data_IF_278919140008
#
_entry.id   IF_278919140008
#
_cell.length_a   1.000
_cell.length_b   1.000
_cell.length_c   1.000
_cell.angle_alpha   90.00
_cell.angle_beta   90.00
_cell.angle_gamma   90.00
#
_symmetry.space_group_name_H-M   'P 1'
#
loop_
_entity.id
_entity.type
_entity.pdbx_description
1 polymer ?
#
# COMPACT_ATOMS: atom_id res chain seq x y z
N UNK A 1 -11.15 26.28 21.68
CA UNK A 1 -10.65 25.26 23.40
C UNK A 1 -9.63 26.45 23.57
N UNK A 2 -9.29 26.30 25.09
CA UNK A 2 -8.16 27.08 25.48
C UNK A 2 -7.16 25.85 25.90
N UNK A 3 -5.94 26.28 25.62
CA UNK A 3 -4.85 25.32 26.27
C UNK A 3 -4.04 26.28 25.18
N UNK A 4 -2.42 25.59 25.76
CA UNK A 4 -1.40 26.35 25.18
C UNK A 4 -0.90 26.52 23.91
N UNK A 5 -0.12 27.53 23.26
CA UNK A 5 -0.35 27.63 21.72
C UNK A 5 0.91 25.83 21.30
N UNK A 6 0.08 25.84 19.95
CA UNK A 6 0.85 24.32 19.50
C UNK A 6 2.02 24.85 19.06
N UNK A 7 3.21 23.95 18.93
CA UNK A 7 4.82 24.30 18.18
C UNK A 7 4.04 24.22 16.72
N UNK A 8 5.10 25.25 16.54
CA UNK A 8 4.79 25.90 14.83
C UNK A 8 4.70 24.61 14.01
N UNK A 9 5.62 23.57 14.31
CA UNK A 9 5.90 22.56 13.35
C UNK A 9 4.14 21.41 13.19
N UNK A 10 3.77 21.93 14.34
CA UNK A 10 2.18 21.25 14.30
C UNK A 10 0.83 22.47 14.07
N UNK A 11 1.30 22.91 13.47
CA UNK A 11 0.54 24.08 13.06
C UNK A 11 -0.21 23.38 11.38
N UNK A 12 -1.49 23.39 11.45
CA UNK A 12 -2.43 22.75 10.46
C UNK A 12 -1.98 23.54 8.65
N UNK A 13 -2.48 22.86 7.93
CA UNK A 13 -2.57 24.06 6.79
C UNK A 13 -3.77 24.69 6.46
N UNK A 14 -4.60 24.76 7.82
CA UNK A 14 -5.67 25.55 7.59
C UNK A 14 -5.29 27.05 7.75
N UNK A 15 -6.02 28.00 7.16
CA UNK A 15 -5.33 29.41 7.19
C UNK A 15 -6.39 29.87 8.05
N UNK A 16 -5.64 31.24 8.92
CA UNK A 16 -6.68 32.32 9.48
C UNK A 16 -7.14 31.20 10.86
N UNK A 17 -6.52 30.10 11.17
CA UNK A 17 -6.91 29.19 12.18
C UNK A 17 -6.14 29.10 13.49
N UNK A 18 -6.41 29.72 14.67
CA UNK A 18 -5.65 29.47 16.31
C UNK A 18 -5.75 27.65 16.49
N UNK A 19 -4.60 26.99 16.61
CA UNK A 19 -4.36 25.92 16.84
C UNK A 19 -3.67 26.19 18.77
N UNK A 20 -4.34 25.06 19.32
CA UNK A 20 -3.87 24.80 20.25
C UNK A 20 -4.28 23.48 20.91
N UNK A 21 -2.90 23.39 22.43
CA UNK A 21 -2.68 21.90 22.54
C UNK A 21 -4.24 21.90 24.02
N UNK A 22 -4.83 20.97 23.37
CA UNK A 22 -5.81 20.70 24.52
C UNK A 22 -6.49 21.78 25.50
N UNK A 23 -6.81 21.25 27.03
CA UNK A 23 -7.11 22.17 27.98
C UNK A 23 -8.80 22.31 27.89
N UNK A 24 -9.21 22.80 29.09
CA UNK A 24 -10.23 23.58 29.18
C UNK A 24 -11.22 24.49 28.21
N UNK A 25 -12.32 24.03 28.18
CA UNK A 25 -13.26 25.02 26.90
C UNK A 25 -13.17 26.19 28.05
N UNK A 26 -13.00 27.52 26.65
CA UNK A 26 -12.90 28.43 26.88
C UNK A 26 -14.44 28.86 25.54
N UNK A 27 -15.24 29.09 26.58
CA UNK A 27 -15.53 30.22 27.33
C UNK A 27 -16.16 28.84 28.35
N UNK A 28 -15.49 29.06 29.53
CA UNK A 28 -16.27 27.89 30.41
C UNK A 28 -17.46 26.57 30.92
N UNK A 29 -18.63 27.53 30.06
CA UNK A 29 -19.72 27.53 29.65
C UNK A 29 -20.02 27.03 29.17
N UNK A 30 -19.36 26.27 28.07
CA UNK A 30 -19.54 25.60 26.84
C UNK A 30 -19.03 24.29 27.40
N UNK A 31 -19.35 23.01 26.56
CA UNK A 31 -19.48 21.78 27.09
C UNK A 31 -19.52 21.13 25.41
N UNK A 32 -18.83 20.14 25.06
CA UNK A 32 -18.41 19.05 24.18
C UNK A 32 -19.64 18.15 24.61
N UNK A 33 -20.55 17.29 23.73
CA UNK A 33 -21.34 16.41 24.08
C UNK A 33 -20.97 15.33 22.99
N UNK A 34 -20.08 14.05 23.28
CA UNK A 34 -19.82 13.31 22.28
C UNK A 34 -21.20 11.99 22.70
N UNK A 35 -21.34 11.32 21.37
CA UNK A 35 -22.75 10.60 21.57
C UNK A 35 -21.74 9.65 20.65
N UNK A 36 -21.75 8.46 20.69
CA UNK A 36 -21.56 6.65 20.11
C UNK A 36 -22.50 6.27 19.73
N UNK A 37 -22.48 5.27 18.67
CA UNK A 37 -23.84 4.33 18.51
C UNK A 37 -22.88 3.45 18.02
N UNK A 38 -21.81 3.10 18.67
CA UNK A 38 -21.19 1.95 17.74
C UNK A 38 -21.87 0.51 18.26
N UNK A 39 -21.57 -0.76 17.96
CA UNK A 39 -21.76 -1.74 18.16
C UNK A 39 -20.63 -3.07 18.37
N UNK A 40 -20.53 -4.16 18.61
CA UNK A 40 -19.77 -5.03 18.59
C UNK A 40 -20.55 -5.51 17.86
N UNK A 41 -20.10 -6.70 16.69
CA UNK A 41 -20.49 -7.25 16.07
C UNK A 41 -19.67 -8.88 15.37
N UNK A 42 -19.80 -9.97 14.39
CA UNK A 42 -19.32 -10.48 13.63
C UNK A 42 -20.32 -10.27 12.20
N UNK A 43 -18.83 -10.24 11.26
CA UNK A 43 -19.71 -9.80 9.88
C UNK A 43 -19.06 -10.83 8.98
N UNK A 44 -19.74 -11.42 8.22
CA UNK A 44 -18.89 -12.34 6.99
C UNK A 44 -18.90 -11.70 6.32
N UNK A 45 -17.24 -11.60 5.86
CA UNK A 45 -16.10 -11.28 4.82
C UNK A 45 -15.40 -12.16 4.08
N UNK A 46 -15.28 -11.86 2.94
CA UNK A 46 -14.39 -12.74 1.86
C UNK A 46 -13.32 -11.93 1.21
N UNK A 47 -12.25 -12.71 0.79
CA UNK A 47 -11.17 -12.66 -0.01
C UNK A 47 -11.41 -12.93 -1.04
N UNK A 48 -11.02 -12.39 -2.57
CA UNK A 48 -10.91 -12.77 -3.41
C UNK A 48 -9.40 -13.50 -4.10
N UNK A 49 -9.13 -14.67 -4.45
CA UNK A 49 -7.79 -15.19 -4.40
C UNK A 49 -7.75 -15.85 -6.01
N UNK A 50 -6.97 -15.10 -7.13
CA UNK A 50 -6.82 -16.08 -8.50
C UNK A 50 -5.34 -16.41 -8.90
N UNK A 51 -5.31 -17.51 -9.18
CA UNK A 51 -3.73 -17.91 -9.59
C UNK A 51 -3.48 -18.27 -10.87
N UNK A 52 -2.55 -17.45 -11.51
CA UNK A 52 -1.96 -18.00 -12.78
C UNK A 52 -0.80 -18.50 -12.87
N UNK A 53 -1.01 -19.66 -13.25
CA UNK A 53 0.24 -20.94 -12.60
C UNK A 53 1.17 -20.45 -13.63
N UNK A 54 2.75 -20.52 -13.20
CA UNK A 54 3.71 -20.31 -13.47
C UNK A 54 4.23 -22.18 -14.60
N UNK A 55 5.01 -21.68 -15.53
CA UNK A 55 5.46 -22.33 -16.52
C UNK A 55 6.84 -23.35 -16.02
N UNK A 56 7.44 -22.35 -14.98
CA UNK A 56 8.78 -23.40 -14.35
C UNK A 56 9.10 -23.61 -13.48
N UNK A 57 8.13 -22.49 -12.39
CA UNK A 57 8.66 -22.10 -11.12
C UNK A 57 7.04 -22.47 -11.01
N UNK A 58 6.32 -23.28 -11.19
CA UNK A 58 5.02 -23.19 -10.63
C UNK A 58 4.45 -22.81 -8.80
N UNK A 59 5.06 -23.72 -8.16
CA UNK A 59 5.58 -23.28 -6.84
C UNK A 59 5.95 -22.63 -6.21
N UNK A 60 6.35 -21.38 -6.57
CA UNK A 60 7.00 -20.19 -6.69
C UNK A 60 5.84 -18.93 -6.42
N UNK A 61 5.62 -18.52 -5.58
CA UNK A 61 4.65 -17.25 -5.73
C UNK A 61 5.19 -15.93 -5.84
N UNK A 62 4.41 -14.99 -6.73
CA UNK A 62 4.61 -13.60 -6.54
C UNK A 62 3.16 -12.81 -6.30
N UNK A 63 2.74 -12.40 -5.08
CA UNK A 63 1.65 -11.71 -5.17
C UNK A 63 1.51 -9.90 -5.87
N UNK A 64 0.36 -9.94 -6.56
CA UNK A 64 -0.35 -8.93 -6.59
C UNK A 64 -1.38 -8.68 -5.89
N UNK A 65 -1.62 -8.00 -4.80
CA UNK A 65 -2.61 -7.71 -3.52
C UNK A 65 -3.20 -6.33 -3.89
N UNK A 66 -4.41 -6.11 -3.44
CA UNK A 66 -5.29 -5.21 -2.95
C UNK A 66 -6.13 -5.11 -1.98
N UNK A 67 -6.75 -4.02 -1.25
CA UNK A 67 -8.08 -4.28 -0.45
C UNK A 67 -9.08 -4.14 -1.22
N UNK A 68 -10.57 -4.30 -0.82
CA UNK A 68 -11.89 -3.98 -1.17
C UNK A 68 -12.89 -3.12 -0.47
N UNK A 69 -12.64 -3.28 0.74
CA UNK A 69 -13.60 -2.11 1.97
C UNK A 69 -13.33 -1.12 1.78
N UNK A 70 -13.89 -0.44 1.93
CA UNK A 70 -13.45 1.66 2.57
C UNK A 70 -14.53 1.43 3.58
N UNK A 71 -14.19 2.91 4.28
CA UNK A 71 -14.31 3.80 4.96
C UNK A 71 -16.03 4.59 4.53
N UNK A 72 -16.28 4.45 3.29
CA UNK A 72 -17.23 5.06 2.67
C UNK A 72 -17.38 4.83 1.20
N UNK A 73 -17.13 5.96 0.31
CA UNK A 73 -17.25 5.46 -1.16
C UNK A 73 -15.75 4.95 -1.53
N UNK A 74 -14.97 5.25 -0.92
CA UNK A 74 -13.74 4.78 -1.66
C UNK A 74 -12.64 4.80 -2.83
N UNK A 75 -13.35 5.99 -3.43
CA UNK A 75 -12.27 6.13 -4.22
C UNK A 75 -11.11 6.34 -4.79
N UNK A 76 -10.50 7.00 -4.04
CA UNK A 76 -9.05 6.74 -3.62
C UNK A 76 -8.46 5.48 -2.60
N UNK A 77 -9.12 5.50 -1.88
CA UNK A 77 -8.34 4.31 -0.97
C UNK A 77 -9.99 3.37 -0.87
N UNK A 78 -9.78 1.91 -1.69
CA UNK A 78 -9.02 1.53 -1.98
C UNK A 78 -9.17 1.71 -3.70
N UNK A 79 -10.34 2.08 -4.11
CA UNK A 79 -10.38 1.83 -5.62
C UNK A 79 -9.67 2.10 -6.54
N UNK A 80 -8.66 3.07 -6.14
CA UNK A 80 -7.56 3.35 -7.19
C UNK A 80 -6.62 2.10 -7.12
N UNK A 81 -6.59 1.52 -6.30
CA UNK A 81 -5.85 0.14 -6.10
C UNK A 81 -6.29 -1.10 -7.12
N UNK A 82 -7.55 -1.15 -6.49
CA UNK A 82 -8.33 -2.22 -6.88
C UNK A 82 -8.83 -1.85 -8.35
N UNK A 83 -8.29 -0.81 -8.74
CA UNK A 83 -8.63 -0.61 -10.60
C UNK A 83 -7.76 -0.85 -11.24
N UNK A 84 -6.70 -0.56 -10.72
CA UNK A 84 -5.09 -0.92 -11.29
C UNK A 84 -4.96 -2.78 -11.11
N UNK A 85 -5.34 -3.11 -9.88
CA UNK A 85 -4.81 -4.77 -10.06
C UNK A 85 -6.11 -5.23 -11.11
N UNK A 86 -7.22 -4.52 -11.27
CA UNK A 86 -8.19 -5.27 -11.96
C UNK A 86 -7.56 -5.20 -13.45
N UNK A 87 -7.10 -3.93 -14.38
CA UNK A 87 -6.33 -3.33 -15.18
C UNK A 87 -5.10 -4.64 -15.47
N UNK A 88 -3.94 -4.75 -14.36
CA UNK A 88 -3.19 -5.90 -14.61
C UNK A 88 -3.37 -7.19 -15.12
N UNK A 89 -4.69 -7.34 -14.21
CA UNK A 89 -5.32 -8.77 -14.56
C UNK A 89 -5.67 -8.85 -16.01
N UNK A 90 -6.56 -7.88 -16.16
CA UNK A 90 -7.06 -8.09 -17.40
C UNK A 90 -6.21 -7.89 -18.92
N UNK A 91 -5.17 -7.52 -18.21
CA UNK A 91 -3.70 -7.56 -19.13
C UNK A 91 -2.89 -9.16 -18.93
N UNK A 92 -2.82 -9.64 -18.22
CA UNK A 92 -2.17 -11.06 -18.02
C UNK A 92 -3.31 -11.82 -18.54
N UNK A 93 -4.77 -11.70 -19.11
CA UNK A 93 -5.42 -12.73 -19.31
C UNK A 93 -5.31 -12.18 -20.94
N UNK A 94 -4.96 -11.23 -21.37
CA UNK A 94 -4.53 -10.50 -22.69
C UNK A 94 -3.27 -11.62 -22.99
N UNK A 95 -2.55 -11.50 -22.44
CA UNK A 95 -1.21 -12.70 -22.53
C UNK A 95 -1.65 -13.71 -22.56
N UNK A 96 -2.46 -14.31 -21.83
CA UNK A 96 -2.55 -15.83 -21.46
C UNK A 96 -3.01 -16.30 -23.02
N UNK A 97 -4.15 -15.30 -23.35
CA UNK A 97 -4.79 -16.10 -24.36
C UNK A 97 -3.53 -15.97 -25.93
N UNK A 98 -2.79 -15.43 -25.76
CA UNK A 98 -1.82 -15.30 -26.34
C UNK A 98 -0.81 -16.58 -26.55
N UNK A 99 -0.91 -17.33 -25.50
CA UNK A 99 0.24 -18.27 -25.10
C UNK A 99 1.04 -17.94 -24.11
N UNK A 100 1.48 -16.67 -23.83
CA UNK A 100 2.02 -16.25 -23.19
C UNK A 100 1.82 -17.27 -21.12
N UNK A 101 2.85 -17.63 -20.21
CA UNK A 101 2.58 -18.28 -19.28
C UNK A 101 4.00 -17.72 -18.11
N UNK A 102 3.66 -16.78 -17.24
CA UNK A 102 4.95 -16.62 -16.21
C UNK A 102 5.54 -17.69 -16.13
N UNK A 103 7.06 -17.03 -15.39
CA UNK A 103 7.77 -18.52 -14.98
C UNK A 103 7.86 -19.00 -13.82
N UNK A 104 7.18 -17.81 -12.60
CA UNK A 104 6.29 -18.13 -11.32
C UNK A 104 4.85 -18.39 -11.36
N UNK A 105 4.38 -18.79 -10.26
CA UNK A 105 2.40 -18.71 -10.53
C UNK A 105 2.68 -17.35 -9.67
N UNK A 106 1.54 -16.30 -10.54
CA UNK A 106 1.45 -14.84 -9.99
C UNK A 106 0.22 -15.28 -9.35
N UNK A 107 -0.47 -14.81 -8.19
CA UNK A 107 -1.46 -14.79 -6.95
C UNK A 107 -2.04 -13.60 -6.81
N UNK A 108 -3.28 -13.15 -7.68
CA UNK A 108 -3.74 -11.77 -7.41
C UNK A 108 -4.58 -12.00 -6.17
N UNK A 109 -4.65 -11.06 -5.15
CA UNK A 109 -4.85 -11.13 -3.94
C UNK A 109 -6.02 -9.94 -4.01
N UNK A 110 -7.05 -9.67 -3.86
CA UNK A 110 -8.32 -9.26 -3.56
C UNK A 110 -9.03 -9.06 -1.99
N UNK A 111 -8.36 -8.69 -0.92
CA UNK A 111 -8.76 -8.37 0.33
C UNK A 111 -9.61 -7.81 0.48
N UNK A 112 -10.40 -8.47 1.92
CA UNK A 112 -11.38 -7.99 2.92
C UNK A 112 -11.28 -7.36 3.94
N UNK A 113 -11.75 -6.08 4.49
CA UNK A 113 -12.26 -5.88 5.78
C UNK A 113 -10.54 -5.33 6.08
N UNK A 114 -9.73 -4.87 5.44
CA UNK A 114 -8.93 -4.15 5.46
C UNK A 114 -9.01 -3.01 6.83
N UNK A 115 -9.99 -2.19 6.62
CA UNK A 115 -9.68 -1.30 7.45
C UNK A 115 -10.70 -1.18 8.55
N UNK A 116 -11.01 -2.53 8.88
CA UNK A 116 -11.29 -3.18 10.06
C UNK A 116 -10.03 -3.64 11.09
N UNK A 117 -8.98 -3.21 10.23
CA UNK A 117 -7.71 -3.82 11.11
C UNK A 117 -6.59 -5.12 10.53
N UNK A 118 -7.06 -5.10 8.83
CA UNK A 118 -6.40 -5.94 8.30
C UNK A 118 -6.79 -7.35 8.52
N UNK A 119 -8.15 -7.37 8.61
CA UNK A 119 -8.26 -8.99 8.99
C UNK A 119 -8.60 -9.57 8.18
N UNK A 120 -9.11 -9.34 6.71
CA UNK A 120 -9.12 -10.49 5.81
C UNK A 120 -7.72 -11.17 4.91
N UNK A 121 -6.52 -10.32 4.79
CA UNK A 121 -5.53 -10.78 4.18
C UNK A 121 -4.49 -11.60 5.91
N UNK A 122 -4.76 -10.92 7.26
CA UNK A 122 -3.96 -11.36 8.37
C UNK A 122 -4.79 -13.13 8.92
N UNK A 123 -5.84 -13.32 8.52
CA UNK A 123 -6.50 -14.65 8.71
C UNK A 123 -6.24 -15.43 7.71
N UNK A 124 -6.04 -15.13 6.49
CA UNK A 124 -6.29 -15.73 5.25
C UNK A 124 -4.02 -16.09 5.85
N UNK A 125 -3.56 -15.62 5.75
CA UNK A 125 -1.78 -15.72 6.01
C UNK A 125 -1.73 -16.71 6.93
N UNK A 126 -2.74 -16.50 8.11
CA UNK A 126 -2.25 -17.45 9.06
C UNK A 126 -2.64 -18.78 8.53
N UNK A 127 -3.85 -19.00 8.20
CA UNK A 127 -4.25 -20.05 7.56
C UNK A 127 -3.41 -20.65 6.62
N UNK A 128 -2.55 -19.94 6.19
CA UNK A 128 -1.30 -20.63 4.93
C UNK A 128 -0.39 -20.43 5.33
N UNK A 129 0.17 -19.65 6.64
CA UNK A 129 1.77 -19.44 6.41
C UNK A 129 2.78 -20.50 6.64
N UNK A 130 2.60 -21.82 6.83
CA UNK A 130 3.70 -22.80 6.32
C UNK A 130 3.96 -22.92 4.77
N UNK A 131 2.83 -22.78 3.97
CA UNK A 131 3.20 -23.00 2.72
C UNK A 131 3.43 -21.93 2.01
N UNK A 132 3.20 -20.71 2.70
CA UNK A 132 3.51 -19.22 2.12
C UNK A 132 5.19 -19.22 2.11
N UNK A 133 5.34 -19.21 3.68
CA UNK A 133 6.60 -19.25 4.19
C UNK A 133 7.53 -20.01 2.72
N UNK A 134 7.68 -21.16 2.34
CA UNK A 134 8.54 -21.97 1.61
C UNK A 134 8.09 -21.63 -0.05
N UNK A 135 6.67 -20.58 0.08
CA UNK A 135 6.48 -20.99 -1.72
C UNK A 135 6.47 -19.26 -2.08
N UNK A 136 6.42 -17.99 -1.05
CA UNK A 136 6.16 -16.96 -1.53
C UNK A 136 7.86 -16.45 -2.01
N UNK A 137 7.79 -15.68 -3.35
CA UNK A 137 9.11 -14.67 -3.50
C UNK A 137 8.66 -13.18 -3.63
N UNK A 138 7.31 -12.65 -3.64
CA UNK A 138 6.93 -11.47 -3.53
C UNK A 138 5.83 -10.99 -3.00
N UNK A 139 5.44 -10.00 -2.85
CA UNK A 139 3.84 -9.39 -2.91
C UNK A 139 4.65 -8.21 -3.15
N UNK A 140 3.42 -7.61 -3.92
CA UNK A 140 2.71 -6.55 -4.44
C UNK A 140 2.05 -5.62 -4.22
N UNK A 141 1.72 -4.61 -3.04
CA UNK A 141 0.31 -4.42 -2.41
C UNK A 141 0.31 -3.05 -3.50
N UNK A 142 -0.72 -2.68 -3.53
CA UNK A 142 -1.18 -1.42 -4.58
C UNK A 142 -2.77 -1.25 -3.80
N UNK A 143 -2.28 -0.30 -2.64
CA UNK A 143 -3.44 0.07 -1.81
C UNK A 143 -3.80 1.63 -2.27
N UNK A 144 -3.50 2.21 -2.42
CA UNK A 144 -3.57 3.79 -2.66
C UNK A 144 -2.94 4.10 -4.41
N UNK A 145 -3.44 4.06 -5.28
CA UNK A 145 -2.41 4.32 -6.70
C UNK A 145 -2.41 5.09 -6.99
N UNK A 146 -3.12 6.74 -6.61
CA UNK A 146 -3.47 7.78 -7.20
C UNK A 146 -3.58 8.46 -5.88
N UNK A 147 -2.64 9.73 -5.87
CA UNK A 147 -2.32 10.51 -5.02
C UNK A 147 -1.95 12.24 -5.81
N UNK A 148 -1.95 13.28 -4.84
CA UNK A 148 -1.70 13.92 -5.06
C UNK A 148 0.24 13.98 -5.24
N UNK A 149 0.53 14.57 -6.64
CA UNK A 149 1.65 14.84 -7.27
C UNK A 149 2.63 13.46 -8.52
N UNK A 150 3.19 13.62 -8.92
CA UNK A 150 3.50 12.99 -10.12
C UNK A 150 4.59 11.80 -9.64
N UNK A 151 5.30 11.55 -8.45
CA UNK A 151 5.99 11.20 -8.30
C UNK A 151 5.87 9.51 -7.31
N UNK A 152 6.35 8.62 -7.91
CA UNK A 152 6.25 7.32 -6.88
C UNK A 152 6.69 7.63 -5.55
N UNK A 153 6.16 7.38 -4.97
CA UNK A 153 6.13 6.93 -3.36
C UNK A 153 6.37 5.14 -3.33
N UNK A 154 7.62 4.57 -2.89
CA UNK A 154 7.18 3.23 -2.78
C UNK A 154 7.82 2.68 -1.71
N UNK A 155 7.36 2.20 -0.72
CA UNK A 155 8.02 1.28 0.90
C UNK A 155 8.14 -0.34 0.22
N UNK A 156 9.60 -0.15 0.36
CA UNK A 156 10.15 -1.34 -0.27
C UNK A 156 11.51 -2.07 0.77
N UNK A 157 11.17 -3.09 1.13
CA UNK A 157 12.46 -4.20 1.25
C UNK A 157 13.97 -3.28 0.89
N UNK A 158 15.03 -2.96 1.34
CA UNK A 158 16.26 -2.58 0.67
C UNK A 158 16.87 -3.46 -0.11
N UNK A 159 16.37 -5.00 0.11
CA UNK A 159 16.83 -6.18 -1.19
C UNK A 159 16.11 -5.45 -2.66
N UNK A 160 15.25 -5.37 -2.46
CA UNK A 160 14.55 -4.51 -3.91
C UNK A 160 15.05 -3.08 -4.33
N UNK A 161 15.62 -2.69 -3.93
CA UNK A 161 16.01 -1.27 -4.84
C UNK A 161 16.34 -1.53 -5.90
N UNK A 162 17.11 -2.18 -6.46
CA UNK A 162 17.90 -2.56 -7.76
C UNK A 162 16.49 -2.71 -8.78
N UNK A 163 15.43 -3.54 -8.05
CA UNK A 163 14.31 -3.86 -9.07
C UNK A 163 13.61 -2.85 -9.01
N UNK A 164 13.58 -2.22 -8.00
CA UNK A 164 12.60 -0.88 -8.45
C UNK A 164 12.93 -0.05 -9.00
N UNK A 165 14.65 0.51 -8.84
CA UNK A 165 15.35 1.21 -10.26
C UNK A 165 14.92 0.74 -11.66
N UNK A 166 15.12 -0.71 -11.76
CA UNK A 166 14.82 -1.22 -12.92
C UNK A 166 13.69 -1.27 -13.61
N UNK A 167 12.71 -1.03 -12.49
CA UNK A 167 12.21 -1.01 -13.08
C UNK A 167 11.25 0.42 -13.74
N UNK A 168 11.18 1.16 -12.92
CA UNK A 168 11.24 2.94 -13.50
C UNK A 168 12.18 2.97 -14.55
N UNK A 169 13.87 2.85 -14.72
CA UNK A 169 14.09 2.87 -15.74
C UNK A 169 13.55 2.53 -17.10
N UNK A 170 12.86 1.11 -17.06
CA UNK A 170 12.28 0.08 -17.97
C UNK A 170 10.83 1.05 -18.31
N UNK A 171 10.33 1.71 -17.62
CA UNK A 171 9.18 2.21 -17.85
C UNK A 171 9.38 3.61 -18.28
N UNK A 172 8.61 4.39 -19.30
CA UNK A 172 8.54 5.72 -19.96
C UNK A 172 7.62 6.58 -19.10
N UNK A 173 8.09 7.64 -19.47
CA UNK A 173 7.52 8.79 -18.15
C UNK A 173 6.04 9.42 -19.08
N UNK A 174 4.91 9.25 -18.33
CA UNK A 174 3.40 9.55 -19.14
C UNK A 174 3.86 10.80 -19.59
N UNK A 175 4.26 11.90 -19.04
CA UNK A 175 4.23 13.34 -19.47
C UNK A 175 4.50 13.67 -20.60
N UNK A 176 5.56 12.50 -21.29
CA UNK A 176 6.73 12.86 -22.36
C UNK A 176 5.93 11.70 -23.29
N UNK A 177 6.01 11.52 -24.74
CA UNK A 177 5.86 10.69 -26.00
C UNK A 177 6.57 9.30 -25.93
N UNK A 178 7.58 9.23 -25.22
CA UNK A 178 8.11 8.45 -25.00
C UNK A 178 10.34 8.70 -24.80
N UNK A 179 10.23 10.02 -25.09
CA UNK A 179 11.36 10.67 -25.18
C UNK A 179 12.22 10.19 -23.91
N UNK A 180 11.89 10.50 -22.39
CA UNK A 180 12.18 9.88 -21.25
C UNK A 180 11.84 8.81 -21.00
N UNK A 181 12.89 8.47 -19.36
CA UNK A 181 12.60 6.98 -18.77
C UNK A 181 12.13 7.68 -17.40
N UNK A 182 10.80 7.14 -16.97
CA UNK A 182 10.26 7.51 -15.57
C UNK A 182 11.24 7.66 -14.14
N UNK A 183 12.31 7.07 -14.71
CA UNK A 183 13.19 6.79 -13.28
C UNK A 183 14.24 8.46 -13.77
N UNK A 184 14.36 8.88 -14.97
CA UNK A 184 15.18 10.38 -15.19
C UNK A 184 14.57 11.49 -14.55
N UNK A 185 12.74 11.23 -14.73
CA UNK A 185 11.72 12.01 -14.30
C UNK A 185 11.59 12.30 -12.84
N UNK A 186 11.65 10.74 -11.76
CA UNK A 186 11.60 10.58 -10.83
C UNK A 186 12.86 11.34 -10.16
N UNK A 187 13.83 11.03 -10.63
CA UNK A 187 15.48 11.69 -9.97
C UNK A 187 15.46 13.00 -10.28
N UNK A 188 15.11 13.86 -10.90
CA UNK A 188 15.17 15.27 -11.01
C UNK A 188 14.04 15.82 -9.86
N UNK A 189 13.01 15.00 -10.06
CA UNK A 189 12.09 15.48 -8.83
C UNK A 189 12.04 15.22 -7.24
N UNK A 190 12.92 14.45 -6.95
CA UNK A 190 13.69 14.07 -6.07
C UNK A 190 15.10 14.90 -5.21
N UNK A 191 15.41 15.00 -6.13
CA UNK A 191 16.75 16.31 -6.33
C UNK A 191 16.40 17.61 -5.90
N UNK A 192 15.02 17.79 -6.21
CA UNK A 192 14.10 18.96 -6.25
C UNK A 192 13.39 19.19 -4.94
N UNK A 193 12.91 18.23 -4.88
CA UNK A 193 12.22 18.11 -3.11
C UNK A 193 13.40 17.34 -2.22
N UNK A 194 13.50 17.73 -1.43
CA UNK A 194 14.65 17.03 -0.29
C UNK A 194 13.97 16.22 0.32
N UNK A 195 13.50 14.65 -0.48
CA UNK A 195 13.04 13.91 0.45
C UNK A 195 13.57 13.21 1.41
N UNK A 196 13.20 13.65 2.83
CA UNK A 196 13.75 12.67 4.06
C UNK A 196 12.72 11.63 3.47
N UNK A 197 14.31 10.42 3.20
CA UNK A 197 13.54 8.95 3.30
C UNK A 197 13.85 9.01 4.58
N UNK A 198 12.81 7.86 5.49
CA UNK A 198 12.71 8.10 6.74
C UNK A 198 13.87 6.75 6.67
N UNK A 199 14.34 6.89 7.40
CA UNK A 199 15.98 6.06 8.01
C UNK A 199 15.42 4.91 9.10
N UNK A 200 14.54 5.02 8.94
CA UNK A 200 13.77 4.18 10.43
C UNK A 200 13.05 2.41 9.99
N UNK A 201 13.29 1.86 9.13
CA UNK A 201 12.84 0.78 8.70
C UNK A 201 13.42 -0.14 9.16
N UNK A 202 13.34 -0.43 10.67
CA UNK A 202 13.66 -1.53 11.35
C UNK A 202 12.91 -2.48 10.84
N UNK A 203 13.85 -4.04 10.32
CA UNK A 203 13.96 -5.01 10.43
C UNK A 203 11.87 -5.51 10.08
N UNK A 204 11.92 -5.25 9.07
CA UNK A 204 10.93 -6.49 8.32
C UNK A 204 10.79 -6.67 6.90
N UNK A 205 11.34 -7.73 6.65
CA UNK A 205 10.76 -7.99 4.97
C UNK A 205 9.65 -7.95 4.43
N UNK A 206 8.85 -6.57 4.24
CA UNK A 206 7.94 -6.10 3.97
C UNK A 206 7.82 -5.38 2.43
N UNK A 207 6.90 -5.88 1.53
CA UNK A 207 6.48 -5.16 -0.03
C UNK A 207 5.34 -4.44 0.29
N UNK A 208 5.01 -2.78 0.36
CA UNK A 208 4.37 -2.86 -0.11
C UNK A 208 4.80 -1.82 -0.90
N UNK A 209 3.89 -1.65 -2.00
CA UNK A 209 3.88 -0.84 -3.58
C UNK A 209 2.54 -0.15 -3.45
N UNK A 210 3.13 1.43 -3.66
CA UNK A 210 2.37 2.52 -3.76
C UNK A 210 2.21 2.79 -5.21
N UNK A 211 1.11 2.58 -6.45
CA UNK A 211 1.30 2.95 -7.75
C UNK A 211 1.05 4.73 -8.23
N UNK A 212 1.66 4.89 -9.10
CA UNK A 212 1.12 6.66 -9.49
C UNK A 212 1.43 6.78 -11.07
N UNK A 213 0.52 7.26 -11.22
CA UNK A 213 -0.34 7.53 -12.78
C UNK A 213 -0.39 5.85 -13.70
N UNK A 214 -0.47 5.60 -14.73
CA UNK A 214 -0.75 4.15 -15.41
C UNK A 214 0.38 3.16 -15.49
N UNK A 215 1.43 3.50 -14.10
CA UNK A 215 2.20 2.27 -14.65
C UNK A 215 2.29 1.68 -12.82
N UNK A 216 2.58 0.19 -13.18
CA UNK A 216 2.81 -0.91 -11.67
C UNK A 216 4.09 -0.77 -11.58
N UNK A 217 5.05 -1.04 -10.31
CA UNK A 217 6.56 -1.20 -9.76
C UNK A 217 6.05 -2.25 -8.62
N UNK A 218 6.41 -3.48 -8.47
CA UNK A 218 7.11 -4.54 -7.78
C UNK A 218 7.95 -4.72 -6.91
N UNK A 219 7.35 -4.63 -5.38
CA UNK A 219 8.60 -4.81 -4.23
C UNK A 219 8.40 -6.30 -3.19
N UNK A 220 9.32 -6.76 -2.29
CA UNK A 220 9.43 -8.37 -1.72
C UNK A 220 9.80 -8.05 -0.86
N UNK A 221 8.87 -8.81 0.71
CA UNK A 221 9.65 -9.35 1.63
C UNK A 221 9.77 -10.58 2.28
N UNK A 222 10.97 -11.01 3.13
CA UNK A 222 11.10 -12.22 3.96
C UNK A 222 10.97 -11.83 5.10
N UNK A 223 10.33 -12.34 6.21
CA UNK A 223 10.61 -12.53 7.57
C UNK A 223 8.84 -11.42 8.09
N UNK A 224 8.28 -11.74 8.28
CA UNK A 224 7.12 -11.47 9.23
C UNK A 224 6.74 -11.83 11.13
N UNK A 225 7.82 -13.28 11.34
CA UNK A 225 7.31 -13.47 12.46
C UNK A 225 8.66 -13.76 12.66
N UNK A 226 9.48 -12.73 13.90
CA UNK A 226 9.80 -12.81 15.27
C UNK A 226 9.37 -11.69 16.40
N UNK A 227 8.74 -12.44 17.06
CA UNK A 227 8.77 -12.14 18.79
C UNK A 227 7.10 -11.26 19.18
N UNK A 228 6.54 -12.61 19.49
CA UNK A 228 5.58 -11.71 20.63
C UNK A 228 6.80 -11.70 21.86
N UNK A 229 6.49 -10.37 22.79
CA UNK A 229 7.21 -10.38 23.89
C UNK A 229 6.23 -10.91 24.54
N UNK A 230 6.49 -12.50 25.59
CA UNK A 230 6.47 -13.33 26.60
C UNK A 230 6.29 -12.03 27.52
N UNK A 231 4.87 -12.05 27.60
CA UNK A 231 4.45 -11.13 28.83
C UNK A 231 4.19 -11.89 30.06
N UNK A 232 4.31 -11.23 31.10
CA UNK A 232 4.44 -12.22 32.65
C UNK A 232 2.72 -12.55 32.91
#
# INVERSE_FOLDING_TARGET
MGGDLVPEEWKGGIKNISYALGGVMNPPEFKVRLSTHNYFGTEKSSNVIGYIRGSIEPDRYVFLSNHRDAWGYGAMDPSSGTSQMMEVARVFGSLLSKGWRPRRTIVLASWAAEESGIQGSYEWVNHHVSKLMQRTVGLVNTDICVTDGPILKANASPVLKDLVRNALENADDPTTDGDRKYYEFWEEWTNQVKITILKHCYFVRKIVLTCFGNKIVLLIEKNFWKSRPEGP
#
